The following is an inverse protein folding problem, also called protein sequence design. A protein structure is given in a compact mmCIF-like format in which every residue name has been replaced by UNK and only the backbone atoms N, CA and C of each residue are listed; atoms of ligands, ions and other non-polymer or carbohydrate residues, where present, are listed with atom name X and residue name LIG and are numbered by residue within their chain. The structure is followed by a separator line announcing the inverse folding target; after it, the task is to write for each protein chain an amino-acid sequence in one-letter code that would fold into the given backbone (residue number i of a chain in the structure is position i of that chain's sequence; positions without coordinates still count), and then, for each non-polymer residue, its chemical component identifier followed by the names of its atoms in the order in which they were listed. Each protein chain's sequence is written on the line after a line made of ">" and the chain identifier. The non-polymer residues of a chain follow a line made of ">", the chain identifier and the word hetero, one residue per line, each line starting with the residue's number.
data_IF_898608114954
#
_entry.id   IF_898608114954
#
_cell.length_a   1.000
_cell.length_b   1.000
_cell.length_c   1.000
_cell.angle_alpha   90.00
_cell.angle_beta   90.00
_cell.angle_gamma   90.00
#
_symmetry.space_group_name_H-M   'P 1'
#
loop_
_entity.id
_entity.type
_entity.pdbx_description
1 polymer ?
#
# COMPACT_ATOMS: atom_id res chain seq x y z
N UNK A 1 42.51 18.66 -26.63
CA UNK A 1 41.39 17.96 -25.64
C UNK A 1 40.68 18.35 -25.23
N UNK A 2 39.52 18.83 -25.49
CA UNK A 2 38.37 19.42 -24.73
C UNK A 2 38.07 18.16 -23.44
N UNK A 3 38.01 19.10 -22.08
CA UNK A 3 37.57 18.14 -20.64
C UNK A 3 36.20 17.97 -20.48
N UNK A 4 35.57 17.05 -21.01
CA UNK A 4 34.55 16.85 -21.49
C UNK A 4 34.08 16.82 -19.38
N UNK A 5 33.10 17.89 -19.34
CA UNK A 5 32.60 17.75 -17.54
C UNK A 5 31.38 16.79 -17.68
N UNK A 6 32.10 16.00 -17.26
CA UNK A 6 30.18 15.22 -16.66
C UNK A 6 29.86 15.25 -15.25
N UNK A 7 28.95 16.24 -15.64
CA UNK A 7 28.03 16.48 -14.86
C UNK A 7 27.65 15.33 -14.01
N UNK A 8 27.93 15.00 -12.85
CA UNK A 8 27.00 14.19 -12.48
C UNK A 8 25.46 14.50 -11.81
N UNK A 9 25.02 13.89 -12.28
CA UNK A 9 23.22 14.25 -11.54
C UNK A 9 23.27 14.54 -10.26
N UNK A 10 23.24 16.18 -10.05
CA UNK A 10 23.01 16.38 -8.58
C UNK A 10 21.72 15.75 -8.03
N UNK A 11 21.08 15.13 -7.07
CA UNK A 11 20.58 14.57 -6.12
C UNK A 11 19.10 15.70 -6.70
N UNK A 12 19.05 16.79 -6.65
CA UNK A 12 17.76 17.70 -7.39
C UNK A 12 17.39 17.11 -8.79
N UNK A 13 18.78 17.05 -9.72
CA UNK A 13 18.00 16.70 -11.20
C UNK A 13 17.45 15.08 -11.13
N UNK A 14 18.31 14.44 -10.10
CA UNK A 14 17.52 12.65 -10.07
C UNK A 14 16.51 12.24 -10.10
N UNK A 15 15.83 13.38 -9.21
CA UNK A 15 14.68 12.76 -8.50
C UNK A 15 13.20 14.00 -9.34
N UNK A 16 14.10 14.69 -9.97
CA UNK A 16 12.83 15.45 -11.23
C UNK A 16 12.79 14.50 -12.12
N UNK A 17 13.74 13.59 -12.37
CA UNK A 17 13.79 12.30 -13.65
C UNK A 17 13.04 11.08 -12.94
N UNK A 18 12.69 11.05 -11.94
CA UNK A 18 11.88 10.14 -11.65
C UNK A 18 10.38 10.41 -11.22
N UNK A 19 10.38 11.67 -10.71
CA UNK A 19 9.25 12.41 -10.85
C UNK A 19 8.12 12.12 -12.23
N UNK A 20 9.06 12.36 -13.11
CA UNK A 20 8.02 12.06 -14.87
C UNK A 20 7.97 10.52 -14.99
N UNK A 21 8.93 10.05 -14.44
CA UNK A 21 8.52 8.66 -14.50
C UNK A 21 7.36 8.10 -13.69
N UNK A 22 7.19 8.23 -12.38
CA UNK A 22 6.18 8.25 -12.16
C UNK A 22 4.78 8.43 -12.26
N UNK A 23 4.83 9.87 -12.72
CA UNK A 23 3.73 10.21 -13.35
C UNK A 23 3.34 9.94 -14.89
N UNK A 24 4.33 9.18 -15.64
CA UNK A 24 3.80 8.52 -17.03
C UNK A 24 3.42 7.19 -16.76
N UNK A 25 4.26 6.88 -15.44
CA UNK A 25 3.33 5.47 -15.02
C UNK A 25 2.39 5.23 -14.31
N UNK A 26 1.49 6.29 -14.23
CA UNK A 26 -0.10 6.51 -14.19
C UNK A 26 -1.08 5.59 -15.38
N UNK A 27 -0.11 5.85 -16.19
CA UNK A 27 -0.88 5.42 -17.78
C UNK A 27 -0.66 3.74 -17.99
N UNK A 28 0.50 3.58 -17.47
CA UNK A 28 1.44 1.90 -17.90
C UNK A 28 2.09 1.22 -16.89
N UNK A 29 2.36 1.51 -15.53
CA UNK A 29 3.79 0.96 -14.63
C UNK A 29 3.33 1.34 -13.05
N UNK A 30 3.49 0.20 -12.33
CA UNK A 30 3.69 0.39 -10.76
C UNK A 30 4.83 0.85 -10.05
N UNK A 31 5.88 0.30 -10.85
CA UNK A 31 7.15 0.45 -10.12
C UNK A 31 7.79 1.62 -9.93
N UNK A 32 7.78 2.78 -11.21
CA UNK A 32 8.09 3.97 -11.37
C UNK A 32 8.02 5.50 -9.95
N UNK A 33 6.65 5.02 -9.13
CA UNK A 33 6.09 5.72 -7.90
C UNK A 33 7.20 5.38 -6.60
N UNK A 34 7.46 3.74 -7.10
CA UNK A 34 8.41 3.35 -5.64
C UNK A 34 9.51 4.04 -5.80
N UNK A 35 10.22 4.44 -7.09
CA UNK A 35 11.38 4.99 -7.20
C UNK A 35 11.57 6.62 -6.76
N UNK A 36 10.42 6.98 -7.15
CA UNK A 36 10.12 8.43 -6.61
C UNK A 36 10.20 8.62 -5.26
N UNK A 37 9.42 7.73 -5.04
CA UNK A 37 9.32 7.61 -3.17
C UNK A 37 11.00 7.14 -2.61
N UNK A 38 11.56 6.16 -3.06
CA UNK A 38 13.34 6.14 -2.88
C UNK A 38 13.90 7.57 -2.39
N UNK A 39 13.22 8.20 -3.81
CA UNK A 39 14.61 9.56 -4.17
C UNK A 39 14.00 10.43 -3.49
N UNK A 40 12.69 10.58 -3.30
CA UNK A 40 12.35 11.34 -1.81
C UNK A 40 12.94 11.52 -0.55
N UNK A 41 13.18 10.34 -0.18
CA UNK A 41 13.98 9.56 0.88
C UNK A 41 15.26 10.09 1.02
N UNK A 42 16.03 10.15 -0.09
CA UNK A 42 17.40 10.55 -0.65
C UNK A 42 17.80 12.01 -0.25
N UNK A 43 16.68 12.63 -0.42
CA UNK A 43 16.57 14.11 -0.23
C UNK A 43 16.29 14.40 1.35
N UNK A 44 15.55 13.82 1.73
CA UNK A 44 15.01 13.97 3.14
C UNK A 44 15.75 13.89 4.00
N UNK A 45 15.43 14.75 5.65
CA UNK A 45 16.39 14.73 6.43
C UNK A 45 15.81 14.37 7.67
N UNK A 46 13.97 13.76 7.64
CA UNK A 46 13.69 13.52 8.61
C UNK A 46 12.23 12.43 8.07
N UNK A 47 11.40 11.99 8.26
CA UNK A 47 10.50 11.05 7.97
C UNK A 47 9.36 11.42 7.97
N UNK A 48 9.61 12.56 6.95
CA UNK A 48 8.41 13.53 5.80
C UNK A 48 6.87 13.29 5.80
N UNK A 49 6.79 11.56 5.61
CA UNK A 49 5.22 11.17 5.09
C UNK A 49 4.38 10.76 6.37
N UNK A 50 5.05 11.19 7.45
CA UNK A 50 4.38 11.56 8.77
C UNK A 50 3.69 12.44 9.19
N UNK A 51 4.37 13.69 8.41
CA UNK A 51 4.00 14.92 9.11
C UNK A 51 2.89 15.66 9.17
N UNK A 52 2.22 15.53 7.66
CA UNK A 52 1.16 16.31 6.69
C UNK A 52 0.22 15.45 8.27
N UNK A 53 -0.22 14.21 8.36
CA UNK A 53 -1.00 13.65 9.34
C UNK A 53 -1.22 14.14 11.12
N UNK A 54 0.15 14.98 10.98
CA UNK A 54 0.40 15.11 12.53
C UNK A 54 0.31 16.78 12.80
N UNK A 55 -0.23 17.35 11.66
CA UNK A 55 -0.44 18.63 11.55
C UNK A 55 1.15 19.94 11.46
N UNK A 56 2.38 19.04 10.68
CA UNK A 56 3.38 19.33 10.97
C UNK A 56 3.81 19.55 9.39
N UNK A 57 4.67 20.45 9.20
CA UNK A 57 4.70 21.16 7.67
C UNK A 57 6.32 20.42 7.32
N UNK A 58 5.73 19.91 5.44
CA UNK A 58 7.06 19.40 5.15
C UNK A 58 7.82 20.16 4.78
N UNK A 59 9.28 19.26 4.93
CA UNK A 59 10.78 20.36 4.27
C UNK A 59 10.24 20.72 2.96
N UNK A 60 11.05 22.12 2.65
CA UNK A 60 10.85 23.07 1.45
C UNK A 60 11.08 22.17 -0.12
N UNK A 61 11.73 21.21 0.18
CA UNK A 61 12.96 20.40 -0.71
C UNK A 61 11.18 19.45 -1.06
N UNK A 62 10.87 18.94 -0.34
CA UNK A 62 9.21 18.00 -0.04
C UNK A 62 8.40 18.11 -0.61
N UNK A 63 8.05 19.53 -0.45
CA UNK A 63 6.99 19.92 -0.35
C UNK A 63 7.25 20.91 -1.71
N UNK A 64 8.13 21.39 -2.65
CA UNK A 64 8.55 21.48 -4.22
C UNK A 64 8.00 20.32 -5.05
N UNK A 65 8.51 19.19 -4.28
CA UNK A 65 8.54 18.44 -5.49
C UNK A 65 7.04 17.95 -5.36
N UNK A 66 6.14 17.82 -4.28
CA UNK A 66 4.74 17.40 -4.18
C UNK A 66 3.90 18.50 -5.23
N UNK A 67 4.62 19.34 -4.92
CA UNK A 67 3.95 20.61 -6.00
C UNK A 67 3.94 19.96 -7.56
N UNK A 68 4.98 19.90 -7.94
CA UNK A 68 5.93 19.82 -9.30
C UNK A 68 4.91 18.18 -9.63
N UNK A 69 4.90 17.48 -8.61
CA UNK A 69 4.03 15.91 -9.00
C UNK A 69 2.86 16.66 -9.41
N UNK A 70 1.98 17.48 -8.44
CA UNK A 70 0.53 17.61 -8.68
C UNK A 70 0.32 18.39 -9.88
N UNK A 71 1.41 18.93 -10.34
CA UNK A 71 1.08 19.87 -11.65
C UNK A 71 1.08 18.41 -12.46
N UNK A 72 2.42 18.07 -12.62
CA UNK A 72 2.14 16.80 -13.44
C UNK A 72 0.90 15.71 -13.77
N UNK A 73 0.49 15.51 -12.58
CA UNK A 73 -0.53 14.66 -12.48
C UNK A 73 -1.97 15.55 -13.37
N UNK A 74 -2.44 16.79 -12.83
CA UNK A 74 -3.18 17.28 -13.81
C UNK A 74 -2.62 17.11 -14.95
N UNK A 75 -1.81 17.94 -15.60
CA UNK A 75 -1.22 17.75 -16.90
C UNK A 75 -1.74 16.51 -17.88
N UNK A 76 -1.62 15.53 -17.47
CA UNK A 76 -1.81 14.44 -17.33
C UNK A 76 -3.56 13.93 -17.61
N UNK A 77 -4.54 14.54 -17.17
CA UNK A 77 -5.86 14.23 -16.51
C UNK A 77 -5.72 13.76 -15.57
N UNK A 78 -5.35 13.19 -15.14
CA UNK A 78 -5.12 12.20 -13.54
C UNK A 78 -6.33 12.63 -12.35
N UNK A 79 -7.38 11.71 -12.36
CA UNK A 79 -8.29 12.32 -11.43
C UNK A 79 -8.18 12.53 -9.85
N UNK A 80 -7.65 11.72 -9.72
CA UNK A 80 -6.81 11.85 -7.93
C UNK A 80 -5.44 12.29 -7.55
N UNK A 81 -5.20 13.22 -7.86
CA UNK A 81 -4.12 13.61 -7.61
C UNK A 81 -3.33 13.32 -5.85
N UNK A 82 -4.12 13.64 -4.85
CA UNK A 82 -4.34 13.07 -3.67
C UNK A 82 -4.25 11.84 -3.19
N UNK A 83 -4.87 10.70 -3.61
CA UNK A 83 -4.46 9.19 -3.70
C UNK A 83 -3.18 8.92 -4.04
N UNK A 84 -2.75 9.10 -5.34
CA UNK A 84 -1.42 9.59 -5.85
C UNK A 84 -0.50 9.73 -4.75
N UNK A 85 -0.31 11.06 -3.90
CA UNK A 85 0.37 11.53 -3.55
C UNK A 85 0.09 10.37 -1.68
N UNK A 86 -1.14 9.95 -1.71
CA UNK A 86 -0.81 9.06 -0.52
C UNK A 86 -0.30 7.73 -1.12
N UNK A 87 -0.26 7.18 -1.97
CA UNK A 87 0.59 5.98 -2.24
C UNK A 87 2.41 6.37 -2.33
N UNK A 88 2.66 7.57 -2.65
CA UNK A 88 3.98 7.90 -2.44
C UNK A 88 4.59 8.04 -1.02
N UNK A 89 3.97 8.33 -0.26
CA UNK A 89 3.94 8.55 1.01
C UNK A 89 3.96 7.15 1.48
N UNK A 90 3.45 6.26 1.26
CA UNK A 90 3.33 4.60 1.80
C UNK A 90 4.55 3.97 0.98
N UNK A 91 4.80 4.33 -0.15
CA UNK A 91 6.08 3.27 -0.69
C UNK A 91 7.28 4.14 0.28
N UNK A 92 7.03 5.66 0.87
CA UNK A 92 8.61 6.10 0.95
C UNK A 92 8.56 6.08 2.63
N UNK A 93 7.74 5.21 2.86
CA UNK A 93 7.77 4.78 4.40
C UNK A 93 8.14 3.32 4.43
N UNK A 94 7.69 2.45 3.20
CA UNK A 94 7.89 1.22 3.24
C UNK A 94 10.04 1.05 3.13
N UNK A 95 9.87 2.04 2.34
CA UNK A 95 11.56 2.23 1.61
C UNK A 95 12.53 2.90 2.77
N UNK A 96 11.98 3.86 3.79
CA UNK A 96 12.71 4.51 4.86
C UNK A 96 12.66 2.84 5.92
N UNK A 97 11.54 1.87 6.19
CA UNK A 97 11.94 0.95 6.62
C UNK A 97 12.86 0.01 6.33
N UNK A 98 12.69 -0.19 5.62
CA UNK A 98 13.97 -1.40 4.15
C UNK A 98 15.16 -0.84 4.59
N UNK A 99 15.56 0.67 4.50
CA UNK A 99 16.60 1.06 4.35
C UNK A 99 17.07 1.52 5.85
N UNK A 100 16.46 1.44 6.66
CA UNK A 100 16.90 1.84 8.29
C UNK A 100 16.92 3.31 8.09
N UNK A 101 16.17 4.12 7.64
CA UNK A 101 15.86 5.53 7.54
C UNK A 101 15.40 6.60 8.75
N UNK A 102 15.66 7.36 9.18
CA UNK A 102 14.96 8.03 9.92
C UNK A 102 14.50 7.40 11.47
N UNK A 103 15.10 6.58 11.76
CA UNK A 103 15.33 5.95 12.70
C UNK A 103 13.58 5.38 12.67
N UNK A 104 12.98 4.99 11.62
CA UNK A 104 11.69 3.97 11.64
C UNK A 104 11.95 2.48 11.58
N UNK A 105 11.45 2.39 12.86
CA UNK A 105 11.47 1.11 12.62
C UNK A 105 10.13 -0.04 11.95
N UNK A 106 9.84 -1.00 11.45
CA UNK A 106 8.45 -1.52 11.48
C UNK A 106 7.91 -1.72 12.73
N UNK A 107 6.66 -0.93 12.99
CA UNK A 107 6.20 -1.60 13.74
C UNK A 107 5.17 -2.65 13.11
N UNK A 108 5.31 -3.77 14.56
CA UNK A 108 4.46 -4.63 14.30
C UNK A 108 3.02 -4.91 13.95
N UNK A 109 2.78 -3.33 13.75
CA UNK A 109 1.22 -2.90 13.71
C UNK A 109 0.64 -2.73 11.94
N UNK A 110 -0.49 -3.66 11.79
CA UNK A 110 -1.36 -3.76 10.78
C UNK A 110 -0.53 -2.62 9.64
N UNK A 111 -0.56 -2.94 8.43
CA UNK A 111 0.24 -2.78 6.99
C UNK A 111 -1.75 -1.76 6.65
N UNK A 112 -1.80 -0.99 6.00
CA UNK A 112 -2.65 -0.44 4.90
C UNK A 112 -2.75 -1.47 4.19
N UNK A 113 -3.85 -1.80 3.52
CA UNK A 113 -4.31 -2.43 2.24
C UNK A 113 -3.34 -2.48 1.61
N UNK A 114 -2.80 -3.53 1.02
CA UNK A 114 -1.77 -3.79 0.03
C UNK A 114 -1.29 -5.43 0.48
N UNK A 115 -2.09 -5.98 -0.47
CA UNK A 115 -1.21 -7.80 -0.48
C UNK A 115 -0.23 -8.04 0.09
N UNK A 116 -0.24 -8.32 1.69
CA UNK A 116 0.35 -9.70 2.09
C UNK A 116 -0.16 -11.06 1.24
N UNK A 117 0.03 -11.20 0.38
CA UNK A 117 -0.44 -12.57 0.47
C UNK A 117 -1.04 -13.45 1.72
N UNK A 118 -2.05 -13.38 1.98
CA UNK A 118 -2.02 -13.94 3.35
C UNK A 118 -1.96 -15.48 3.34
N UNK A 119 -1.44 -16.25 4.42
CA UNK A 119 -1.09 -17.87 4.23
C UNK A 119 -2.24 -18.28 3.83
N UNK A 120 -2.62 -19.44 2.74
CA UNK A 120 -3.55 -19.68 2.18
C UNK A 120 -4.76 -20.08 3.36
N UNK A 121 -3.61 -21.02 3.92
CA UNK A 121 -4.28 -21.31 5.08
C UNK A 121 -5.43 -20.44 6.08
N UNK A 122 -4.60 -19.39 6.52
CA UNK A 122 -5.37 -18.24 7.39
C UNK A 122 -6.54 -17.77 6.67
N UNK A 123 -6.17 -17.16 5.09
CA UNK A 123 -7.25 -16.88 4.00
C UNK A 123 -8.20 -17.84 4.13
N UNK A 124 -8.10 -19.11 3.81
CA UNK A 124 -9.08 -20.06 3.62
C UNK A 124 -10.31 -20.38 5.40
N UNK A 125 -9.65 -20.14 5.99
CA UNK A 125 -10.03 -20.19 7.86
C UNK A 125 -10.98 -18.83 7.71
N UNK A 126 -10.58 -17.55 7.12
CA UNK A 126 -11.43 -16.66 7.66
C UNK A 126 -12.49 -16.32 6.65
N UNK A 127 -12.50 -16.52 5.24
CA UNK A 127 -13.15 -16.70 4.30
C UNK A 127 -14.62 -17.44 4.56
N UNK A 128 -13.74 -18.69 5.07
CA UNK A 128 -15.43 -19.78 5.44
C UNK A 128 -15.92 -19.94 6.33
N UNK A 129 -15.20 -19.13 7.82
CA UNK A 129 -15.71 -19.10 8.44
C UNK A 129 -17.18 -17.60 8.34
N UNK A 130 -16.76 -16.41 7.37
CA UNK A 130 -17.14 -15.63 7.45
C UNK A 130 -18.79 -16.58 6.63
N UNK A 131 -18.42 -17.20 5.92
CA UNK A 131 -19.44 -18.29 4.93
C UNK A 131 -20.31 -18.70 5.65
N UNK A 132 -19.71 -19.49 6.48
CA UNK A 132 -19.73 -20.60 7.53
C UNK A 132 -21.56 -19.09 8.83
N UNK A 133 -20.94 -18.15 9.11
CA UNK A 133 -21.61 -17.45 9.86
C UNK A 133 -22.67 -16.89 9.51
N UNK A 134 -22.94 -16.18 7.83
CA UNK A 134 -24.09 -15.73 7.40
C UNK A 134 -24.76 -16.87 6.68
N UNK A 135 -24.52 -18.26 6.73
CA UNK A 135 -25.43 -19.75 6.33
C UNK A 135 -26.31 -19.62 7.51
N UNK A 136 -25.30 -19.73 8.90
CA UNK A 136 -25.92 -19.69 10.31
C UNK A 136 -26.65 -19.23 10.76
N UNK A 137 -26.86 -17.70 10.21
CA UNK A 137 -27.72 -16.53 10.17
C UNK A 137 -28.74 -16.25 9.31
N UNK A 138 -28.63 -17.00 8.50
CA UNK A 138 -29.71 -16.97 7.31
C UNK A 138 -31.64 -17.24 8.00
N UNK A 139 -32.74 -16.58 7.81
CA UNK A 139 -33.71 -17.38 8.50
C UNK A 139 -34.24 -18.66 7.76
N UNK A 140 -33.76 -18.95 6.11
CA UNK A 140 -33.60 -20.17 5.63
C UNK A 140 -33.11 -20.61 4.53
N UNK A 141 -32.22 -21.62 4.38
CA UNK A 141 -31.50 -22.13 2.84
C UNK A 141 -32.21 -22.84 2.47
N UNK A 142 -32.19 -22.61 0.93
CA UNK A 142 -32.18 -23.26 -0.23
C UNK A 142 -31.87 -24.24 0.43
N UNK A 143 -32.42 -25.20 -0.77
CA UNK A 143 -31.29 -27.09 -0.71
C UNK A 143 -30.09 -27.14 -1.13
N UNK A 144 -29.80 -25.74 -2.14
CA UNK A 144 -28.12 -25.84 -2.72
C UNK A 144 -27.51 -24.93 -2.14
N UNK A 145 -28.34 -23.71 -1.18
CA UNK A 145 -27.48 -23.49 -0.24
C UNK A 145 -27.22 -24.22 1.29
N UNK A 146 -28.18 -25.38 1.51
CA UNK A 146 -27.63 -25.97 2.76
C UNK A 146 -26.34 -26.90 2.14
N UNK A 147 -26.34 -27.59 0.80
CA UNK A 147 -25.86 -28.34 0.75
C UNK A 147 -24.36 -27.78 0.56
N UNK A 148 -24.09 -26.64 0.57
CA UNK A 148 -23.27 -25.45 0.48
C UNK A 148 -22.89 -25.73 1.82
N UNK A 149 -23.66 -24.90 2.55
CA UNK A 149 -23.18 -25.14 4.13
C UNK A 149 -22.54 -26.38 4.80
N UNK A 150 -22.78 -27.20 4.55
CA UNK A 150 -22.40 -28.65 4.98
C UNK A 150 -20.45 -28.74 4.50
N UNK A 151 -20.64 -28.05 2.88
CA UNK A 151 -19.21 -28.31 2.37
C UNK A 151 -18.31 -27.23 2.80
N UNK A 152 -18.81 -26.24 3.17
CA UNK A 152 -18.22 -25.17 4.28
C UNK A 152 -17.85 -26.06 5.86
N UNK A 153 -18.52 -26.77 6.59
CA UNK A 153 -18.58 -26.88 7.69
C UNK A 153 -17.38 -28.24 7.41
N UNK A 154 -17.64 -29.21 6.67
CA UNK A 154 -16.31 -29.96 6.51
C UNK A 154 -14.91 -29.69 5.74
N UNK A 155 -14.73 -27.90 5.15
CA UNK A 155 -13.86 -27.52 4.81
C UNK A 155 -13.40 -26.98 6.27
N UNK A 156 -13.88 -26.38 7.37
CA UNK A 156 -13.73 -25.62 8.24
C UNK A 156 -12.85 -26.72 9.12
N UNK A 157 -13.84 -28.20 8.80
CA UNK A 157 -13.30 -29.23 10.49
C UNK A 157 -11.88 -29.86 9.34
N UNK A 158 -11.66 -29.60 8.22
CA UNK A 158 -10.47 -30.19 7.70
C UNK A 158 -9.05 -29.26 7.80
N UNK A 159 -9.81 -28.28 7.73
CA UNK A 159 -8.52 -26.91 8.26
C UNK A 159 -8.29 -26.85 10.13
N UNK A 160 -8.89 -27.33 10.83
CA UNK A 160 -8.55 -27.84 12.68
C UNK A 160 -9.75 -26.63 12.95
N UNK A 161 -10.45 -26.36 12.67
CA UNK A 161 -11.34 -25.15 13.11
C UNK A 161 -12.69 -26.30 13.74
N UNK A 162 -12.46 -25.63 15.38
CA UNK A 162 -13.80 -26.12 16.43
C UNK A 162 -15.15 -24.90 15.60
N UNK A 163 -15.83 -25.70 14.93
CA UNK A 163 -16.97 -24.79 14.70
C UNK A 163 -17.66 -24.29 15.74
N UNK A 164 -17.89 -25.79 17.19
CA UNK A 164 -18.39 -25.36 17.64
C UNK A 164 -18.11 -23.83 19.12
N UNK A 165 -16.74 -23.40 18.06
CA UNK A 165 -16.27 -22.39 19.28
C UNK A 165 -16.62 -20.75 18.56
N UNK A 166 -17.39 -21.28 16.62
CA UNK A 166 -17.53 -19.96 16.11
C UNK A 166 -18.91 -19.45 16.65
N UNK A 167 -18.43 -18.17 17.75
CA UNK A 167 -19.57 -17.12 18.05
C UNK A 167 -20.61 -17.11 16.67
N UNK A 168 -21.82 -17.08 17.14
CA UNK A 168 -22.70 -17.44 15.68
C UNK A 168 -23.42 -15.75 15.95
N UNK A 169 -23.45 -15.13 16.71
CA UNK A 169 -23.55 -13.87 17.28
C UNK A 169 -25.58 -13.67 17.15
N UNK A 170 -25.60 -14.07 17.72
CA UNK A 170 -27.49 -14.02 18.17
C UNK A 170 -27.77 -12.16 18.42
#
# INVERSE_FOLDING_TARGET
>A
MENVNVTTPTAFSKIAGLRIKAIESEVSNYGARKDYAAGLNDIASVAWFDLEGNGNKLPEAIAGEKKAYYEGLKSIGYSNPSNAWKMVKQYAKQDAIARGLFGVVAEETEAPAGGKTRPLDLRLVEDLTALYKACAKADSLSTKQQGAFEAIRLGLKAMGVDISLINEGK
#
